data_IF_399916653101
#
_entry.id   IF_399916653101
#
_cell.length_a   1.000
_cell.length_b   1.000
_cell.length_c   1.000
_cell.angle_alpha   90.00
_cell.angle_beta   90.00
_cell.angle_gamma   90.00
#
_symmetry.space_group_name_H-M   'P 1'
#
loop_
_entity.id
_entity.type
_entity.pdbx_description
1 polymer ?
#
# COMPACT_ATOMS: atom_id res chain seq x y z
N UNK A 1 -17.58 1.50 -24.00
CA UNK A 1 -16.46 0.58 -22.99
C UNK A 1 -15.74 1.99 -22.28
N UNK A 2 -15.83 1.88 -21.08
CA UNK A 2 -14.69 2.81 -20.09
C UNK A 2 -13.54 2.12 -19.49
N UNK A 3 -12.65 1.90 -19.01
CA UNK A 3 -11.70 1.51 -18.40
C UNK A 3 -10.69 2.40 -17.12
N UNK A 4 -10.30 2.30 -16.75
CA UNK A 4 -9.30 2.78 -15.66
C UNK A 4 -8.37 2.07 -14.56
N UNK A 5 -7.36 2.33 -14.80
CA UNK A 5 -6.45 1.71 -13.85
C UNK A 5 -5.58 2.61 -13.45
N UNK A 6 -5.63 2.60 -11.66
CA UNK A 6 -4.31 3.24 -11.44
C UNK A 6 -3.43 2.49 -10.40
N UNK A 7 -2.54 2.88 -10.20
CA UNK A 7 -1.06 2.21 -9.54
C UNK A 7 -0.55 3.15 -8.64
N UNK A 8 -0.31 2.79 -7.22
CA UNK A 8 0.16 4.18 -6.67
C UNK A 8 1.21 2.59 -5.62
N UNK A 9 2.66 3.16 -5.70
CA UNK A 9 3.62 2.89 -4.63
C UNK A 9 4.04 3.60 -3.91
N UNK A 10 4.50 3.32 -2.70
CA UNK A 10 5.34 3.94 -1.96
C UNK A 10 5.78 2.73 -1.04
N UNK A 11 6.96 3.67 0.00
CA UNK A 11 7.86 3.26 0.92
C UNK A 11 7.05 2.04 1.93
N UNK A 12 7.29 1.79 2.84
CA UNK A 12 6.78 0.83 4.16
C UNK A 12 5.62 1.92 4.68
N UNK A 13 5.83 3.25 4.62
CA UNK A 13 5.05 4.22 5.27
C UNK A 13 4.94 5.70 3.96
N UNK A 14 3.67 5.43 4.05
CA UNK A 14 2.99 6.85 3.24
C UNK A 14 3.39 8.23 3.82
N UNK A 15 3.67 9.36 2.97
CA UNK A 15 3.53 10.97 2.89
C UNK A 15 2.87 11.15 4.63
N UNK A 16 2.16 10.85 4.97
CA UNK A 16 1.06 11.39 5.78
C UNK A 16 1.57 10.74 7.41
N UNK A 17 2.41 9.47 7.16
CA UNK A 17 2.45 8.26 8.20
C UNK A 17 4.15 8.84 8.83
N UNK A 18 4.47 9.69 7.65
CA UNK A 18 6.30 9.71 7.31
C UNK A 18 6.07 11.27 8.19
N UNK A 19 5.72 12.21 7.87
CA UNK A 19 5.49 13.11 8.70
C UNK A 19 4.73 13.52 10.09
N UNK A 20 3.55 12.46 10.23
CA UNK A 20 3.71 12.06 11.51
C UNK A 20 4.46 12.19 12.67
N UNK A 21 5.26 11.19 12.03
CA UNK A 21 6.72 10.37 12.96
C UNK A 21 7.58 11.97 12.84
N UNK A 22 7.97 12.15 12.29
CA UNK A 22 8.96 13.35 11.62
C UNK A 22 8.50 14.45 12.91
N UNK A 23 7.34 14.40 12.56
CA UNK A 23 6.93 15.84 14.03
C UNK A 23 6.90 15.54 15.37
N UNK A 24 7.18 14.36 15.46
CA UNK A 24 6.88 13.99 17.22
C UNK A 24 8.16 13.47 17.43
N UNK A 25 9.12 12.72 16.96
CA UNK A 25 10.04 12.62 16.74
C UNK A 25 11.18 13.97 17.72
N UNK A 26 11.92 13.64 18.95
CA UNK A 26 12.19 14.40 19.58
C UNK A 26 13.98 14.90 18.40
N UNK A 27 14.52 15.80 18.79
CA UNK A 27 15.82 15.94 17.59
C UNK A 27 17.02 14.99 18.20
N UNK A 28 17.30 14.69 19.50
CA UNK A 28 18.16 13.43 19.77
C UNK A 28 18.08 12.20 20.19
N UNK A 29 16.29 11.86 19.94
CA UNK A 29 15.87 10.99 20.29
C UNK A 29 17.18 9.09 19.89
N UNK A 30 17.40 9.43 18.81
CA UNK A 30 18.62 8.72 18.96
C UNK A 30 19.26 8.68 17.28
N UNK A 31 20.63 8.26 16.97
CA UNK A 31 21.26 8.58 15.77
C UNK A 31 20.43 7.74 14.33
N UNK A 32 20.52 8.12 13.88
CA UNK A 32 20.41 7.76 12.27
C UNK A 32 21.00 6.75 11.89
N UNK A 33 22.42 6.64 11.88
CA UNK A 33 23.00 5.36 11.74
C UNK A 33 24.12 5.68 12.76
N UNK A 34 24.60 3.68 13.23
CA UNK A 34 25.36 3.99 13.85
C UNK A 34 26.68 3.23 13.35
N UNK A 35 28.21 3.86 13.36
CA UNK A 35 28.87 3.33 12.94
C UNK A 35 29.78 1.79 13.09
N UNK A 36 30.02 0.72 12.70
CA UNK A 36 29.81 -0.69 12.74
C UNK A 36 31.36 -0.44 13.50
N UNK A 37 32.08 0.63 13.42
CA UNK A 37 33.43 0.85 14.42
C UNK A 37 33.29 0.91 15.76
N UNK A 38 31.86 1.79 16.34
CA UNK A 38 31.30 2.06 17.32
C UNK A 38 30.60 1.17 17.98
N UNK A 39 29.84 0.09 17.83
CA UNK A 39 30.13 -1.20 17.97
C UNK A 39 31.01 -2.22 17.77
N UNK A 40 31.74 -2.41 17.19
CA UNK A 40 32.98 -3.57 17.21
C UNK A 40 33.40 -3.93 18.18
N UNK A 41 33.48 -4.97 18.82
CA UNK A 41 33.67 -5.34 20.03
C UNK A 41 32.55 -5.37 21.25
N UNK A 42 31.27 -4.81 21.06
CA UNK A 42 30.51 -4.11 22.09
C UNK A 42 29.29 -5.71 21.84
N UNK A 43 29.43 -6.46 22.96
CA UNK A 43 28.29 -6.89 23.25
C UNK A 43 28.04 -8.29 22.34
N UNK A 44 29.05 -8.55 21.51
CA UNK A 44 29.32 -9.50 20.94
C UNK A 44 28.55 -9.63 19.75
N UNK A 45 28.17 -8.12 19.18
CA UNK A 45 27.39 -8.08 17.68
C UNK A 45 28.59 -7.94 16.70
N UNK A 46 28.05 -8.97 16.27
CA UNK A 46 29.18 -9.58 14.86
C UNK A 46 28.47 -8.37 13.68
N UNK A 47 28.92 -6.88 13.68
CA UNK A 47 28.74 -5.76 12.82
C UNK A 47 30.16 -5.93 12.02
N UNK A 48 30.53 -6.13 10.58
CA UNK A 48 31.12 -6.29 9.91
C UNK A 48 31.20 -4.89 8.95
N UNK A 49 32.15 -4.70 8.60
CA UNK A 49 32.38 -2.65 8.04
C UNK A 49 31.29 -2.16 6.70
N UNK A 50 30.15 -3.32 6.34
CA UNK A 50 29.44 -3.14 5.50
C UNK A 50 28.35 -3.04 6.30
N UNK A 51 27.78 -3.49 7.75
CA UNK A 51 26.95 -3.60 8.25
C UNK A 51 26.21 -2.16 8.25
N UNK A 52 24.73 -2.07 8.08
CA UNK A 52 24.50 -1.01 8.18
C UNK A 52 22.93 -0.89 9.62
N UNK A 53 24.02 -0.21 10.57
CA UNK A 53 23.28 0.17 11.70
C UNK A 53 22.95 0.98 11.93
N UNK A 54 21.58 1.11 12.72
CA UNK A 54 20.52 2.25 13.05
C UNK A 54 20.04 2.03 14.71
N UNK A 55 20.07 3.33 14.89
CA UNK A 55 19.71 4.05 16.09
C UNK A 55 18.58 3.71 16.59
N UNK A 56 18.17 3.38 17.70
CA UNK A 56 16.98 3.10 18.58
C UNK A 56 16.79 3.81 19.70
N UNK A 57 16.01 3.99 20.54
CA UNK A 57 15.67 4.20 21.85
C UNK A 57 15.10 3.32 22.37
N UNK A 58 14.74 3.44 23.56
CA UNK A 58 13.88 2.37 24.46
C UNK A 58 12.60 3.06 24.41
N UNK A 59 12.07 4.10 24.07
CA UNK A 59 10.72 4.95 24.03
C UNK A 59 10.29 4.19 22.25
N UNK A 60 11.55 4.05 21.23
CA UNK A 60 11.02 4.27 20.08
C UNK A 60 12.05 2.93 19.55
N UNK A 61 11.61 1.77 19.18
CA UNK A 61 12.56 0.61 18.67
C UNK A 61 12.58 0.48 17.18
N UNK A 62 11.72 1.59 16.03
CA UNK A 62 11.87 1.88 14.93
C UNK A 62 13.11 2.96 14.52
N UNK A 63 13.66 2.83 13.34
CA UNK A 63 13.94 3.95 13.23
C UNK A 63 13.75 4.51 11.54
N UNK A 64 13.31 5.60 11.71
CA UNK A 64 12.78 6.65 10.55
C UNK A 64 13.48 6.55 9.08
N UNK A 65 14.55 6.58 9.49
CA UNK A 65 15.80 6.87 8.27
C UNK A 65 15.73 5.17 7.20
N UNK A 66 15.56 4.31 8.62
CA UNK A 66 15.75 2.78 8.40
C UNK A 66 14.34 2.37 7.21
N UNK A 67 13.14 2.62 7.60
CA UNK A 67 12.13 2.68 7.61
C UNK A 67 12.12 3.23 5.98
N UNK A 68 12.15 4.43 5.82
CA UNK A 68 12.71 4.72 4.35
C UNK A 68 13.20 4.18 3.14
N UNK A 69 14.44 3.42 3.76
CA UNK A 69 15.86 2.92 2.94
C UNK A 69 15.40 1.28 2.81
N UNK A 70 14.37 0.68 4.04
CA UNK A 70 14.68 -0.65 4.31
C UNK A 70 13.38 -1.30 4.74
N UNK A 71 12.41 -0.55 4.91
CA UNK A 71 11.21 -0.71 5.42
C UNK A 71 10.87 -1.55 4.76
N UNK A 72 10.76 -1.43 3.30
CA UNK A 72 9.85 -2.27 2.22
C UNK A 72 9.14 -1.21 1.32
N UNK A 73 8.05 -2.02 0.81
CA UNK A 73 6.99 -0.93 -0.27
C UNK A 73 5.47 -1.58 0.30
N UNK A 74 4.93 -0.63 -0.19
CA UNK A 74 3.12 -0.93 -0.19
C UNK A 74 3.23 -0.65 -1.86
N UNK A 75 2.56 -1.17 -2.47
CA UNK A 75 1.52 -1.20 -3.88
C UNK A 75 0.54 -1.33 -3.99
N UNK A 76 -0.65 -0.38 -4.42
CA UNK A 76 -2.04 -0.36 -4.27
C UNK A 76 -2.06 -0.72 -6.15
N UNK A 77 -3.00 -1.00 -6.22
CA UNK A 77 -4.13 -1.61 -7.51
C UNK A 77 -4.98 -1.52 -7.54
N UNK A 78 -5.70 -0.27 -8.86
CA UNK A 78 -7.09 0.07 -8.82
C UNK A 78 -7.35 -0.36 -10.10
N UNK A 79 -8.62 -0.88 -9.85
CA UNK A 79 -8.85 -1.28 -11.49
C UNK A 79 -10.77 -1.31 -11.40
N UNK A 80 -10.86 -0.43 -12.25
CA UNK A 80 -12.62 0.41 -12.45
C UNK A 80 -13.01 -0.01 -14.16
N UNK A 81 -13.39 -0.72 -14.81
CA UNK A 81 -14.22 -1.05 -15.40
C UNK A 81 -15.52 -1.38 -16.14
N UNK A 82 -16.14 0.02 -17.00
CA UNK A 82 -17.74 -0.32 -17.12
C UNK A 82 -17.59 -0.26 -18.33
N UNK A 83 -18.70 -1.34 -19.06
CA UNK A 83 -18.93 -1.80 -20.29
C UNK A 83 -20.59 -1.68 -20.47
N UNK A 84 -21.14 -0.91 -21.45
CA UNK A 84 -22.42 -0.81 -22.31
C UNK A 84 -22.88 -1.34 -23.36
N UNK A 85 -23.69 -2.09 -23.53
CA UNK A 85 -23.88 -2.93 -25.30
C UNK A 85 -24.94 -2.57 -25.09
N UNK A 86 -25.70 -1.68 -26.34
CA UNK A 86 -27.14 -1.97 -26.40
C UNK A 86 -27.01 -2.64 -28.04
N UNK A 87 -28.18 -2.97 -28.23
CA UNK A 87 -28.60 -3.33 -29.00
C UNK A 87 -30.26 -2.91 -29.84
N UNK A 88 -30.49 -2.27 -31.19
CA UNK A 88 -31.68 -1.67 -31.30
C UNK A 88 -32.01 -2.68 -32.63
N UNK A 89 -33.07 -2.94 -32.63
CA UNK A 89 -33.79 -4.10 -33.58
C UNK A 89 -35.13 -3.32 -33.92
N UNK A 90 -34.95 -2.94 -35.38
CA UNK A 90 -36.29 -2.70 -36.24
C UNK A 90 -37.04 -3.52 -36.34
N UNK A 91 -38.56 -3.67 -36.22
CA UNK A 91 -39.22 -4.64 -36.11
C UNK A 91 -39.85 -4.08 -37.62
N UNK A 92 -39.87 -3.18 -38.08
CA UNK A 92 -40.99 -2.80 -38.87
C UNK A 92 -41.44 -3.19 -40.22
N UNK A 93 -40.80 -4.33 -40.38
CA UNK A 93 -41.15 -5.68 -41.39
C UNK A 93 -42.15 -6.28 -41.15
N UNK A 94 -41.96 -6.21 -39.82
CA UNK A 94 -43.02 -7.47 -39.06
C UNK A 94 -44.28 -6.84 -38.73
N UNK A 95 -44.42 -5.55 -37.71
CA UNK A 95 -45.05 -4.34 -37.40
C UNK A 95 -44.96 -3.52 -37.73
N UNK A 96 -45.61 -2.50 -38.28
CA UNK A 96 -45.30 -0.94 -38.90
C UNK A 96 -45.33 -0.47 -37.58
N UNK A 97 -44.29 0.11 -36.98
CA UNK A 97 -44.10 1.48 -35.48
C UNK A 97 -43.67 0.63 -34.45
N UNK A 98 -42.79 -0.72 -34.83
CA UNK A 98 -42.99 -2.17 -33.57
C UNK A 98 -40.85 -1.53 -34.15
N UNK A 99 -40.42 -1.48 -32.75
CA UNK A 99 -38.90 -1.42 -32.44
C UNK A 99 -38.67 -2.29 -30.91
N UNK A 100 -37.67 -3.00 -30.57
CA UNK A 100 -37.17 -3.87 -29.57
C UNK A 100 -36.11 -2.80 -29.26
N UNK A 101 -35.95 -2.83 -27.95
CA UNK A 101 -33.85 -2.30 -27.57
C UNK A 101 -33.55 -3.07 -26.50
N UNK A 102 -32.64 -3.82 -26.44
CA UNK A 102 -31.90 -4.29 -25.10
C UNK A 102 -30.56 -4.08 -24.99
N UNK A 103 -30.40 -3.75 -23.95
CA UNK A 103 -29.12 -3.14 -23.31
C UNK A 103 -28.05 -4.08 -22.26
N UNK A 104 -26.85 -4.05 -22.40
CA UNK A 104 -26.02 -5.41 -21.14
C UNK A 104 -25.44 -3.87 -20.38
N UNK A 105 -25.05 -3.78 -18.83
CA UNK A 105 -24.37 -3.45 -18.32
C UNK A 105 -23.14 -4.41 -17.49
N UNK A 106 -22.10 -4.51 -17.79
CA UNK A 106 -21.20 -4.62 -16.67
C UNK A 106 -20.13 -3.66 -16.73
N UNK A 107 -20.21 -4.13 -15.40
CA UNK A 107 -19.03 -2.97 -14.17
C UNK A 107 -18.20 -3.76 -13.64
N UNK A 108 -17.34 -3.70 -13.85
CA UNK A 108 -15.92 -4.39 -12.32
C UNK A 108 -15.35 -3.71 -11.96
N UNK A 109 -14.77 -3.62 -10.27
CA UNK A 109 -14.22 -3.14 -9.70
C UNK A 109 -13.32 -3.57 -8.65
N UNK A 110 -11.72 -3.47 -8.97
CA UNK A 110 -11.13 -4.35 -8.61
C UNK A 110 -9.73 -3.82 -7.60
N UNK A 111 -9.94 -3.62 -6.38
CA UNK A 111 -8.76 -3.09 -5.53
C UNK A 111 -7.78 -4.46 -4.84
N UNK A 112 -6.26 -3.92 -4.96
CA UNK A 112 -5.59 -5.08 -4.62
C UNK A 112 -4.46 -3.98 -4.16
N UNK A 113 -4.06 -4.14 -2.37
CA UNK A 113 -2.95 -3.60 -1.45
C UNK A 113 -2.17 -4.80 -1.21
N UNK A 114 -0.93 -4.93 -1.89
CA UNK A 114 0.19 -5.63 -1.37
C UNK A 114 0.85 -5.04 -0.36
N UNK A 115 1.42 -5.32 0.56
CA UNK A 115 2.65 -4.79 1.19
C UNK A 115 3.82 -5.98 1.46
N UNK A 116 5.04 -5.23 1.01
CA UNK A 116 6.71 -5.79 1.43
C UNK A 116 6.80 -5.32 2.72
N UNK A 117 7.51 -5.96 3.56
CA UNK A 117 7.70 -5.34 5.15
C UNK A 117 8.87 -6.20 5.13
N UNK A 118 10.25 -5.35 5.51
CA UNK A 118 11.55 -5.74 5.75
C UNK A 118 11.92 -5.42 7.24
N UNK A 119 12.36 -6.81 7.88
CA UNK A 119 12.59 -5.98 9.65
C UNK A 119 13.94 -5.53 9.28
N UNK A 120 14.74 -4.88 10.03
CA UNK A 120 16.67 -4.30 10.19
C UNK A 120 16.29 -4.52 11.41
N UNK A 121 18.10 -4.38 11.87
CA UNK A 121 18.15 -4.62 13.57
C UNK A 121 18.23 -3.10 14.06
N UNK A 122 17.91 -2.68 15.17
CA UNK A 122 18.00 -1.56 15.65
C UNK A 122 18.40 -1.78 17.41
N UNK A 123 19.54 -0.29 17.24
CA UNK A 123 20.30 -0.86 18.53
C UNK A 123 19.65 0.90 19.59
N UNK A 124 20.00 0.81 20.69
CA UNK A 124 20.26 1.81 21.46
C UNK A 124 20.69 1.53 22.25
N UNK A 125 21.74 2.98 22.40
CA UNK A 125 23.46 3.31 22.72
C UNK A 125 22.73 3.76 24.37
N UNK A 126 22.99 3.10 25.51
CA UNK A 126 23.18 3.84 26.43
C UNK A 126 24.46 4.07 27.39
N UNK A 127 24.81 5.05 27.84
CA UNK A 127 25.99 5.55 28.58
C UNK A 127 26.04 4.92 29.65
N UNK A 128 26.81 4.26 30.88
CA UNK A 128 27.05 4.17 31.81
C UNK A 128 28.20 4.42 32.48
N UNK A 129 28.56 4.48 33.94
CA UNK A 129 29.80 4.44 34.59
C UNK A 129 29.89 2.88 34.92
N UNK A 130 31.12 2.50 34.43
CA UNK A 130 31.70 1.52 35.17
C UNK A 130 31.84 1.06 37.01
N UNK A 131 31.95 0.30 37.47
CA UNK A 131 32.49 0.06 38.95
C UNK A 131 33.72 0.48 38.81
N UNK A 132 34.62 1.21 38.28
CA UNK A 132 35.91 2.01 37.99
C UNK A 132 35.52 3.55 38.21
N UNK A 133 34.70 3.94 38.22
CA UNK A 133 34.10 5.39 37.61
C UNK A 133 34.45 5.60 36.03
N UNK A 134 34.56 4.93 35.18
CA UNK A 134 35.09 4.60 33.35
C UNK A 134 33.51 5.27 32.65
N UNK A 135 33.11 5.64 31.45
CA UNK A 135 32.31 5.90 30.89
C UNK A 135 32.36 4.75 30.40
N UNK A 136 31.30 3.69 30.23
CA UNK A 136 31.08 2.92 29.15
C UNK A 136 30.25 3.08 28.49
N UNK A 137 30.24 2.39 27.04
CA UNK A 137 29.23 2.83 26.31
C UNK A 137 28.13 0.95 25.97
N UNK A 138 27.02 0.89 26.38
CA UNK A 138 26.26 -0.56 25.66
C UNK A 138 25.29 -0.49 24.80
N UNK A 139 25.50 -1.17 24.30
CA UNK A 139 24.07 -1.25 22.77
C UNK A 139 23.54 -2.52 23.11
N UNK A 140 21.94 -2.04 22.82
CA UNK A 140 20.75 -2.92 23.13
C UNK A 140 20.18 -3.21 21.68
N UNK A 141 19.88 -4.46 21.22
CA UNK A 141 19.14 -4.59 20.68
C UNK A 141 17.73 -4.34 21.08
N UNK A 142 17.25 -3.34 20.18
CA UNK A 142 15.78 -2.69 20.28
C UNK A 142 14.80 -3.63 19.02
N UNK A 143 15.13 -3.87 18.22
CA UNK A 143 14.86 -4.91 16.89
C UNK A 143 15.48 -5.98 16.32
N UNK A 144 15.10 -6.84 16.42
CA UNK A 144 15.83 -8.01 15.40
C UNK A 144 15.51 -8.12 14.03
N UNK A 145 16.50 -8.20 13.27
CA UNK A 145 16.77 -8.93 12.24
C UNK A 145 15.44 -10.33 11.87
N UNK A 146 14.44 -9.79 11.23
CA UNK A 146 14.14 -11.02 10.71
C UNK A 146 13.77 -11.35 9.13
N UNK A 147 14.36 -12.78 8.84
CA UNK A 147 14.60 -12.85 8.04
C UNK A 147 13.46 -14.19 7.92
N UNK A 148 12.39 -14.32 6.54
CA UNK A 148 13.14 -14.03 4.76
C UNK A 148 11.88 -12.54 5.28
N UNK A 149 11.91 -11.80 4.21
CA UNK A 149 11.02 -10.34 3.94
C UNK A 149 9.47 -11.03 4.04
N UNK A 150 8.62 -10.25 4.41
CA UNK A 150 7.17 -10.50 4.75
C UNK A 150 6.42 -9.94 3.33
N UNK A 151 5.64 -10.68 2.31
CA UNK A 151 4.79 -10.48 1.27
C UNK A 151 3.45 -10.73 2.29
N UNK A 152 2.45 -9.93 2.30
CA UNK A 152 1.52 -9.71 2.75
C UNK A 152 -0.25 -9.21 1.42
N UNK A 153 -0.88 -9.73 1.01
CA UNK A 153 -2.07 -9.11 0.45
C UNK A 153 -2.70 -7.77 1.87
N UNK A 154 -2.21 -6.60 2.20
CA UNK A 154 -3.17 -6.05 3.21
C UNK A 154 -4.86 -5.81 2.96
N UNK A 155 -4.98 -6.24 1.61
CA UNK A 155 -6.44 -5.50 1.20
C UNK A 155 -6.52 -6.34 -0.10
N UNK A 156 -7.97 -6.42 -0.13
CA UNK A 156 -8.05 -7.14 -1.57
C UNK A 156 -9.86 -6.87 -1.28
N UNK A 157 -10.45 -6.28 -2.36
CA UNK A 157 -11.83 -6.30 -2.45
C UNK A 157 -12.51 -6.23 -4.36
N UNK A 158 -13.12 -6.75 -4.49
CA UNK A 158 -13.54 -6.85 -5.91
C UNK A 158 -15.13 -6.75 -6.00
N UNK A 159 -15.61 -5.78 -6.74
CA UNK A 159 -17.29 -5.84 -6.75
C UNK A 159 -17.39 -5.92 -8.41
N UNK A 160 -18.55 -6.67 -8.49
CA UNK A 160 -19.10 -7.01 -10.38
C UNK A 160 -20.72 -7.06 -10.04
N UNK A 161 -20.28 -5.91 -10.92
CA UNK A 161 -22.29 -5.74 -11.31
C UNK A 161 -22.61 -6.07 -12.99
N UNK A 162 -23.96 -6.83 -12.71
CA UNK A 162 -24.55 -7.05 -13.95
C UNK A 162 -25.57 -6.34 -13.86
N UNK A 163 -26.00 -5.88 -15.38
CA UNK A 163 -27.35 -5.74 -15.55
C UNK A 163 -27.91 -5.87 -17.01
N UNK A 164 -29.01 -6.15 -17.26
CA UNK A 164 -29.62 -5.84 -18.38
C UNK A 164 -30.91 -5.02 -18.52
N UNK A 165 -31.42 -4.88 -19.33
CA UNK A 165 -32.83 -3.90 -19.76
C UNK A 165 -33.21 -4.87 -20.97
N UNK A 166 -34.51 -4.78 -21.26
CA UNK A 166 -35.05 -5.08 -22.39
C UNK A 166 -36.09 -4.06 -22.54
N UNK A 167 -36.63 -3.44 -23.53
CA UNK A 167 -37.94 -2.42 -23.82
C UNK A 167 -38.12 -3.28 -25.54
N UNK A 168 -40.13 -2.81 -25.46
CA UNK A 168 -40.37 -2.82 -26.66
C UNK A 168 -41.46 -1.32 -26.57
N UNK A 169 -40.69 -1.07 -27.67
CA UNK A 169 -41.40 0.34 -28.34
C UNK A 169 -42.39 0.32 -29.45
N UNK A 170 -43.47 0.61 -29.31
CA UNK A 170 -44.39 0.63 -30.23
C UNK A 170 -45.33 2.01 -30.28
N UNK A 171 -44.66 2.89 -32.01
CA UNK A 171 -45.58 3.85 -32.33
C UNK A 171 -45.45 3.96 -33.76
N UNK A 172 -47.37 4.17 -34.07
CA UNK A 172 -47.84 3.67 -34.78
C UNK A 172 -49.08 4.97 -35.32
N UNK A 173 -49.15 5.75 -36.12
CA UNK A 173 -50.48 6.86 -35.87
C UNK A 173 -51.18 6.36 -37.04
N UNK A 174 -52.65 6.46 -36.52
CA UNK A 174 -54.19 5.92 -36.75
C UNK A 174 -54.74 7.12 -37.79
N UNK A 175 -54.14 7.52 -38.80
CA UNK A 175 -54.74 8.34 -39.44
C UNK A 175 -54.87 9.69 -39.04
N UNK A 176 -55.71 10.01 -38.73
CA UNK A 176 -55.87 11.92 -37.83
C UNK A 176 -55.65 11.79 -36.79
N UNK A 177 -55.04 10.59 -35.96
CA UNK A 177 -55.04 10.23 -34.65
C UNK A 177 -53.73 9.84 -34.48
N UNK A 178 -53.14 10.65 -33.36
CA UNK A 178 -51.57 9.85 -33.33
C UNK A 178 -51.74 8.88 -31.71
#
# INVERSE_FOLDING_TARGET
>A
VAARVEKKDWGAKDGGGMFSEISTLRPNEYPFMISAEDIHGHNGIAADETSLLFGASSRKSSNLYSDMLYGGNTSERYVNSQTNLGLNFDLNEFVEGLAAEAYITFDNYSYLRQQLRNDYPTYSIDRYLNAAGDEEIRFTERKKLNLPKKQSIASNSTYRYFGWNARVKYNRSFGLHD
#
